data_IF_407016908302
#
_entry.id   IF_407016908302
#
_cell.length_a   1.000
_cell.length_b   1.000
_cell.length_c   1.000
_cell.angle_alpha   90.00
_cell.angle_beta   90.00
_cell.angle_gamma   90.00
#
_symmetry.space_group_name_H-M   'P 1'
#
loop_
_entity.id
_entity.type
_entity.pdbx_description
1 polymer ?
#
# COMPACT_ATOMS: atom_id res chain seq x y z
N UNK A 1 -9.33 -6.20 10.10
CA UNK A 1 -8.82 -6.86 9.60
C UNK A 1 -9.01 -8.32 9.83
N UNK A 2 -9.86 -8.67 11.03
CA UNK A 2 -10.43 -9.99 11.36
C UNK A 2 -10.76 -11.04 10.23
N UNK A 3 -12.12 -10.57 8.94
CA UNK A 3 -11.86 -11.41 7.62
C UNK A 3 -11.25 -11.97 7.12
N UNK A 4 -10.09 -11.61 6.92
CA UNK A 4 -8.50 -11.70 6.28
C UNK A 4 -7.89 -12.81 6.62
N UNK A 5 -7.92 -12.78 8.06
CA UNK A 5 -7.08 -13.44 9.24
C UNK A 5 -8.20 -14.63 8.79
N UNK A 6 -9.35 -14.89 8.95
CA UNK A 6 -10.40 -15.93 8.74
C UNK A 6 -9.91 -16.81 7.53
N UNK A 7 -9.52 -16.19 6.34
CA UNK A 7 -9.28 -16.54 5.25
C UNK A 7 -8.48 -17.60 5.26
N UNK A 8 -6.86 -16.64 5.66
CA UNK A 8 -5.75 -16.95 5.96
C UNK A 8 -5.81 -18.66 6.61
N UNK A 9 -6.01 -18.18 7.96
CA UNK A 9 -6.78 -19.55 8.82
C UNK A 9 -7.42 -20.89 8.15
N UNK A 10 -8.42 -20.81 7.58
CA UNK A 10 -8.91 -21.79 6.61
C UNK A 10 -8.03 -22.10 5.35
N UNK A 11 -7.36 -21.08 4.67
CA UNK A 11 -6.27 -21.58 3.74
C UNK A 11 -5.06 -22.71 4.30
N UNK A 12 -4.30 -22.41 5.79
CA UNK A 12 -3.69 -22.85 6.42
C UNK A 12 -4.25 -24.61 6.96
N UNK A 13 -5.47 -24.53 7.51
CA UNK A 13 -6.33 -25.98 7.83
C UNK A 13 -6.33 -26.71 6.34
N UNK A 14 -6.86 -25.80 5.05
CA UNK A 14 -6.85 -26.82 3.87
C UNK A 14 -5.63 -27.44 3.02
N UNK A 15 -4.59 -26.46 3.42
CA UNK A 15 -3.37 -27.14 3.21
C UNK A 15 -2.76 -28.13 4.14
N UNK A 16 -3.52 -28.17 5.05
CA UNK A 16 -2.80 -29.11 6.27
C UNK A 16 -3.55 -30.30 5.78
N UNK A 17 -5.02 -30.37 5.84
CA UNK A 17 -5.94 -31.50 5.80
C UNK A 17 -5.11 -31.81 4.18
N UNK A 18 -4.92 -31.45 3.38
CA UNK A 18 -4.76 -31.55 1.77
C UNK A 18 -3.64 -32.02 1.57
N UNK A 19 -2.12 -31.91 2.59
CA UNK A 19 -0.73 -32.92 2.29
C UNK A 19 -0.61 -33.82 3.49
N UNK A 20 -1.68 -34.01 4.09
CA UNK A 20 -2.05 -35.04 4.85
C UNK A 20 -2.52 -36.29 3.96
N UNK A 21 -3.38 -35.79 3.16
CA UNK A 21 -3.82 -37.13 2.63
C UNK A 21 -3.58 -37.41 1.42
N UNK A 22 -2.67 -36.50 1.00
CA UNK A 22 -1.44 -37.07 -0.11
C UNK A 22 -0.56 -37.83 0.46
N UNK A 23 0.37 -37.72 1.62
CA UNK A 23 1.43 -38.13 2.20
C UNK A 23 0.43 -39.37 3.40
N UNK A 24 -0.01 -39.66 3.94
CA UNK A 24 -0.68 -40.67 4.45
C UNK A 24 -1.69 -41.34 4.17
N UNK A 25 -2.47 -40.67 3.11
CA UNK A 25 -3.70 -41.52 2.41
C UNK A 25 -4.87 -41.48 3.56
N UNK A 26 -4.88 -40.51 4.70
CA UNK A 26 -6.05 -40.37 5.61
C UNK A 26 -5.86 -39.27 5.54
N UNK A 27 -7.46 -38.58 5.72
CA UNK A 27 -7.57 -37.42 6.56
C UNK A 27 -8.24 -37.21 7.79
N UNK A 28 -7.52 -35.98 8.73
CA UNK A 28 -8.37 -36.42 10.16
C UNK A 28 -9.33 -35.31 9.61
N UNK A 29 -10.60 -35.23 10.07
CA UNK A 29 -12.02 -34.40 10.33
C UNK A 29 -12.59 -34.12 11.57
N UNK A 30 -11.76 -33.82 12.61
CA UNK A 30 -12.01 -33.83 14.11
C UNK A 30 -12.25 -34.86 14.36
N UNK A 31 -13.40 -35.55 15.15
CA UNK A 31 -12.87 -36.76 15.80
C UNK A 31 -12.90 -37.74 14.87
N UNK A 32 -13.14 -38.25 13.38
CA UNK A 32 -12.91 -39.06 12.77
C UNK A 32 -12.17 -39.55 11.70
N UNK A 33 -11.47 -40.20 11.60
CA UNK A 33 -10.09 -40.58 10.64
C UNK A 33 -10.84 -41.41 9.01
N UNK A 34 -10.70 -40.26 8.20
CA UNK A 34 -11.15 -40.90 6.94
C UNK A 34 -10.17 -41.73 6.27
N UNK A 35 -10.04 -42.97 5.93
CA UNK A 35 -8.97 -43.58 5.18
C UNK A 35 -9.14 -44.14 4.11
N UNK A 36 -8.44 -43.06 3.69
CA UNK A 36 -8.74 -43.34 1.67
C UNK A 36 -7.71 -44.21 1.07
N UNK A 37 -6.74 -45.49 1.89
CA UNK A 37 -6.16 -46.57 1.25
C UNK A 37 -7.09 -47.50 0.51
N UNK A 38 -7.84 -47.53 0.81
CA UNK A 38 -9.47 -48.48 -0.01
C UNK A 38 -9.18 -47.99 -1.59
N UNK A 39 -9.15 -46.60 -2.05
CA UNK A 39 -9.92 -46.06 -3.31
C UNK A 39 -8.29 -46.02 -4.85
N UNK A 40 -7.34 -46.68 -4.10
CA UNK A 40 -6.73 -46.79 -5.00
C UNK A 40 -5.71 -45.45 -5.67
N UNK A 41 -5.51 -44.93 -6.50
CA UNK A 41 -5.15 -43.96 -7.62
C UNK A 41 -6.27 -42.63 -7.16
N UNK A 42 -7.66 -43.06 -6.63
CA UNK A 42 -8.21 -42.00 -6.23
C UNK A 42 -8.40 -41.39 -5.33
N UNK A 43 -7.23 -41.49 -4.57
CA UNK A 43 -7.03 -40.69 -3.21
C UNK A 43 -6.25 -39.10 -3.87
N UNK A 44 -6.01 -38.89 -4.71
CA UNK A 44 -5.58 -38.24 -5.28
C UNK A 44 -5.87 -36.96 -5.28
N UNK A 45 -7.13 -37.35 -5.90
CA UNK A 45 -8.42 -36.36 -6.21
C UNK A 45 -8.69 -35.41 -5.11
N UNK A 46 -9.32 -35.79 -3.36
CA UNK A 46 -9.87 -35.04 -2.59
C UNK A 46 -8.48 -34.36 -1.82
N UNK A 47 -7.24 -34.29 -1.93
CA UNK A 47 -6.22 -34.34 -1.49
C UNK A 47 -5.73 -32.86 -2.79
N UNK A 48 -5.61 -33.07 -3.89
CA UNK A 48 -5.09 -32.10 -4.92
C UNK A 48 -7.09 -30.46 -5.11
N UNK A 49 -7.77 -31.39 -4.66
CA UNK A 49 -8.65 -30.24 -4.75
C UNK A 49 -8.78 -29.35 -3.41
N UNK A 50 -8.49 -30.38 -2.30
CA UNK A 50 -8.29 -29.22 -1.00
C UNK A 50 -7.32 -28.49 -1.28
N UNK A 51 -5.98 -28.37 -2.09
CA UNK A 51 -5.24 -27.54 -1.68
C UNK A 51 -5.90 -26.49 -2.78
N UNK A 52 -6.34 -26.70 -3.94
CA UNK A 52 -6.71 -26.04 -4.88
C UNK A 52 -7.33 -24.85 -4.41
N UNK A 53 -8.41 -25.24 -3.35
CA UNK A 53 -9.56 -24.68 -2.67
C UNK A 53 -9.33 -23.70 -1.68
N UNK A 54 -7.77 -23.86 -1.15
CA UNK A 54 -6.98 -23.20 -0.37
C UNK A 54 -6.25 -21.94 -1.06
N UNK A 55 -5.65 -22.69 -1.79
CA UNK A 55 -5.21 -21.44 -2.57
C UNK A 55 -6.23 -20.17 -3.86
N UNK A 56 -7.20 -20.80 -3.37
CA UNK A 56 -8.44 -19.84 -4.03
C UNK A 56 -9.07 -19.01 -3.10
N UNK A 57 -8.72 -19.33 -1.88
CA UNK A 57 -9.14 -18.36 0.14
C UNK A 57 -8.10 -17.89 0.04
N UNK A 58 -7.09 -18.29 -0.64
CA UNK A 58 -6.29 -17.28 0.09
C UNK A 58 -5.73 -15.94 -1.31
N UNK A 59 -5.92 -16.04 -2.51
CA UNK A 59 -6.64 -15.34 -3.76
C UNK A 59 -7.28 -14.28 -3.46
N UNK A 60 -8.42 -14.49 -2.81
CA UNK A 60 -9.26 -13.95 -2.02
C UNK A 60 -9.63 -12.97 -1.30
N UNK A 61 -8.62 -13.60 -0.54
CA UNK A 61 -8.19 -12.90 0.51
C UNK A 61 -6.69 -11.86 0.51
N UNK A 62 -6.30 -11.93 -0.67
CA UNK A 62 -5.57 -10.95 -1.34
C UNK A 62 -6.30 -10.33 -2.36
N UNK A 63 -7.46 -10.64 -2.88
CA UNK A 63 -7.69 -9.54 -3.89
C UNK A 63 -8.69 -8.68 -3.13
N UNK A 64 -9.04 -9.07 -1.88
CA UNK A 64 -9.98 -8.17 -0.67
C UNK A 64 -8.39 -6.92 -0.23
N UNK A 65 -7.31 -7.14 -0.39
CA UNK A 65 -6.43 -6.14 0.43
C UNK A 65 -7.02 -5.13 -0.40
N UNK A 66 -7.61 -3.99 0.43
CA UNK A 66 -7.92 -2.64 -0.04
C UNK A 66 -6.17 -2.06 -0.30
N UNK A 67 -6.16 -1.15 -1.38
CA UNK A 67 -4.97 -0.30 -1.93
C UNK A 67 -5.02 0.53 -0.80
N UNK A 68 -5.92 0.74 0.47
CA UNK A 68 -5.77 1.81 1.28
C UNK A 68 -5.26 1.11 2.41
N UNK A 69 -3.46 0.35 2.45
CA UNK A 69 -2.54 0.84 3.37
C UNK A 69 -2.36 1.95 3.48
N UNK A 70 -2.61 2.99 3.23
CA UNK A 70 -1.82 4.15 3.48
C UNK A 70 -2.24 5.73 4.64
N UNK A 71 -3.29 4.80 5.53
CA UNK A 71 -4.55 6.23 6.30
C UNK A 71 -4.36 6.06 7.45
N UNK A 72 -3.02 5.50 8.03
CA UNK A 72 -3.02 4.98 9.48
C UNK A 72 -1.64 6.40 10.00
N UNK A 73 -1.06 7.42 8.79
CA UNK A 73 -0.41 8.29 9.69
C UNK A 73 -1.14 9.14 8.36
N UNK A 74 -2.06 10.42 9.57
CA UNK A 74 -2.65 11.21 9.13
C UNK A 74 -1.78 12.37 8.77
N UNK A 75 -0.81 12.45 7.26
CA UNK A 75 -0.23 13.28 6.80
C UNK A 75 -0.41 14.43 5.72
N UNK A 76 -0.69 15.34 6.42
CA UNK A 76 -1.13 16.32 5.56
C UNK A 76 0.17 16.83 5.14
N UNK A 77 -0.12 17.50 3.77
CA UNK A 77 1.62 18.36 3.00
C UNK A 77 0.81 19.37 2.66
N UNK A 78 1.89 20.22 2.94
CA UNK A 78 2.05 21.81 2.44
C UNK A 78 1.94 21.91 1.21
N UNK A 79 0.73 22.38 0.66
CA UNK A 79 0.61 22.98 -0.87
C UNK A 79 1.77 24.02 -1.46
N UNK A 80 2.73 24.56 -0.71
CA UNK A 80 4.07 25.39 -0.97
C UNK A 80 4.93 24.71 -0.52
N UNK A 81 5.57 24.28 0.57
CA UNK A 81 6.66 23.88 1.10
C UNK A 81 6.76 22.62 0.42
N UNK A 82 5.38 21.81 0.34
CA UNK A 82 6.16 20.26 -0.19
C UNK A 82 6.42 19.70 1.35
N UNK A 83 6.44 19.87 2.23
CA UNK A 83 6.80 19.22 3.30
C UNK A 83 5.71 18.31 3.98
N UNK A 84 5.75 17.38 3.85
CA UNK A 84 4.65 16.11 4.82
C UNK A 84 4.87 16.59 6.08
N UNK A 85 4.02 16.71 7.06
CA UNK A 85 3.44 17.12 8.07
C UNK A 85 2.48 16.04 8.94
N UNK A 86 2.82 15.37 10.18
CA UNK A 86 1.71 14.91 10.89
C UNK A 86 0.24 15.67 11.32
N UNK A 87 -0.43 15.45 11.62
CA UNK A 87 -1.47 16.37 12.10
C UNK A 87 -1.29 16.77 13.76
N UNK A 88 -0.59 16.14 14.27
CA UNK A 88 -0.37 16.67 15.32
C UNK A 88 0.75 17.92 15.49
N UNK A 89 1.78 18.00 14.53
CA UNK A 89 2.79 19.24 14.28
C UNK A 89 2.35 19.67 13.32
N UNK A 90 0.37 20.07 13.20
CA UNK A 90 0.01 21.11 12.57
C UNK A 90 -0.19 22.50 13.25
N UNK A 91 -0.29 23.72 12.91
CA UNK A 91 -0.87 24.67 13.86
C UNK A 91 -1.79 25.13 13.18
N UNK A 92 -3.08 23.63 13.58
CA UNK A 92 -4.72 23.73 13.58
C UNK A 92 -4.81 23.46 12.24
N UNK A 93 -3.78 22.76 11.56
CA UNK A 93 -3.91 22.31 9.83
C UNK A 93 -3.36 23.33 9.16
N UNK A 94 -2.51 24.55 9.73
CA UNK A 94 -1.62 24.96 9.05
C UNK A 94 -0.26 24.73 8.66
N UNK A 95 0.22 25.08 7.73
CA UNK A 95 1.60 24.75 7.69
C UNK A 95 2.55 25.66 8.73
N UNK A 96 3.52 25.31 9.59
CA UNK A 96 4.15 25.71 10.52
C UNK A 96 5.35 26.62 10.07
N UNK A 97 5.26 26.36 8.94
CA UNK A 97 6.79 27.31 7.84
C UNK A 97 6.00 28.06 6.93
N UNK A 98 5.32 27.94 6.38
CA UNK A 98 3.87 28.87 5.51
C UNK A 98 2.48 29.33 6.01
N UNK A 99 2.25 28.61 7.43
CA UNK A 99 1.34 29.40 7.73
C UNK A 99 -0.21 29.09 7.03
N UNK A 100 -0.21 28.23 5.98
CA UNK A 100 -0.90 28.07 4.76
C UNK A 100 -1.59 26.76 5.24
N UNK A 101 -3.07 26.67 4.69
CA UNK A 101 -3.83 25.46 4.98
C UNK A 101 -3.42 24.19 4.27
N UNK A 102 -2.87 23.12 5.20
CA UNK A 102 -2.59 22.07 4.50
C UNK A 102 -3.48 21.46 3.75
N UNK A 103 -3.30 20.35 3.08
CA UNK A 103 -4.29 19.63 2.43
C UNK A 103 -3.61 18.07 2.61
N UNK A 104 -4.75 17.32 2.67
CA UNK A 104 -4.65 15.80 2.88
C UNK A 104 -3.59 15.19 1.97
N UNK A 105 -2.80 14.23 2.11
CA UNK A 105 -1.87 14.02 1.07
C UNK A 105 -2.44 13.17 -0.31
N UNK A 106 -3.75 12.69 0.45
CA UNK A 106 -4.51 11.99 -0.69
C UNK A 106 -4.95 13.07 -1.78
N UNK A 107 -5.85 14.23 -1.18
CA UNK A 107 -6.14 14.98 -2.28
C UNK A 107 -4.80 16.03 -2.85
N UNK A 108 -3.52 15.86 -2.15
CA UNK A 108 -2.68 16.47 -2.46
C UNK A 108 -2.07 15.55 -4.14
N UNK A 109 -2.04 14.59 -4.15
CA UNK A 109 -1.42 13.62 -5.22
C UNK A 109 -2.59 13.55 -6.14
N UNK A 110 -4.21 13.56 -5.86
CA UNK A 110 -5.03 13.10 -6.42
C UNK A 110 -5.68 14.61 -7.83
N UNK A 111 -5.16 15.70 -6.82
CA UNK A 111 -5.26 17.16 -7.54
C UNK A 111 -4.29 17.29 -8.84
N UNK A 112 -3.96 16.85 -9.76
CA UNK A 112 -2.69 17.34 -10.45
C UNK A 112 -2.66 18.83 -10.76
N UNK A 113 -3.92 19.81 -10.69
CA UNK A 113 -3.97 21.42 -10.55
C UNK A 113 -2.47 21.62 -9.36
N UNK A 114 -2.05 20.74 -8.49
CA UNK A 114 -0.61 21.47 -7.48
C UNK A 114 0.58 21.22 -7.98
N UNK A 115 1.00 20.60 -8.97
CA UNK A 115 1.64 19.70 -9.79
C UNK A 115 2.11 21.12 -11.00
N UNK A 116 0.69 21.71 -11.84
CA UNK A 116 1.21 22.36 -12.56
C UNK A 116 1.55 23.92 -12.31
N UNK A 117 1.69 24.63 -11.27
CA UNK A 117 1.74 26.12 -10.41
C UNK A 117 3.46 25.84 -10.67
N UNK A 118 4.18 24.99 -10.54
CA UNK A 118 5.82 25.04 -10.23
C UNK A 118 6.15 24.80 -11.43
N UNK A 119 5.57 24.24 -12.76
CA UNK A 119 5.96 24.40 -14.14
C UNK A 119 6.27 25.84 -14.79
N UNK A 120 5.44 26.93 -14.12
CA UNK A 120 4.58 28.19 -14.30
C UNK A 120 6.05 29.21 -13.39
N UNK A 121 6.25 28.52 -12.27
CA UNK A 121 7.20 29.47 -11.04
C UNK A 121 8.49 29.41 -11.51
N UNK A 122 8.94 28.23 -12.12
CA UNK A 122 10.49 27.83 -12.74
C UNK A 122 10.44 28.39 -13.75
N UNK A 123 9.62 28.80 -14.86
CA UNK A 123 9.64 29.00 -16.31
C UNK A 123 9.96 30.95 -15.66
N UNK A 124 9.18 31.32 -14.85
CA UNK A 124 9.13 32.97 -14.71
C UNK A 124 10.70 33.30 -13.53
N UNK A 125 11.17 32.40 -12.99
CA UNK A 125 12.48 32.53 -12.38
C UNK A 125 13.46 32.31 -13.44
N UNK A 126 13.88 31.71 -14.41
CA UNK A 126 14.61 31.85 -15.13
C UNK A 126 14.43 32.93 -16.39
N UNK A 127 13.64 33.27 -16.70
CA UNK A 127 13.36 35.25 -17.28
C UNK A 127 14.29 36.53 -16.37
N UNK A 128 14.07 36.16 -15.24
CA UNK A 128 14.34 36.93 -14.43
C UNK A 128 15.99 37.45 -14.56
N UNK A 129 16.68 36.01 -14.45
CA UNK A 129 18.30 36.06 -14.33
C UNK A 129 19.23 36.54 -15.94
N UNK A 130 18.31 37.04 -16.90
CA UNK A 130 19.13 37.68 -17.72
C UNK A 130 18.76 38.99 -18.10
N UNK A 131 19.47 39.54 -16.89
CA UNK A 131 20.09 41.47 -17.04
C UNK A 131 21.05 41.01 -16.80
N UNK A 132 22.67 41.60 -17.70
CA UNK A 132 24.27 41.59 -18.22
C UNK A 132 24.49 42.47 -16.73
N UNK A 133 25.92 42.20 -16.34
CA UNK A 133 26.54 42.98 -15.68
C UNK A 133 27.25 43.92 -17.04
N UNK A 134 27.15 45.18 -15.95
CA UNK A 134 27.77 45.99 -16.42
C UNK A 134 29.54 46.45 -15.44
N UNK A 135 30.52 46.71 -16.08
CA UNK A 135 31.48 47.01 -15.75
C UNK A 135 31.97 48.07 -15.50
N UNK A 136 32.77 47.54 -14.39
CA UNK A 136 33.80 48.61 -13.61
C UNK A 136 33.47 50.29 -13.51
N UNK A 137 34.10 50.60 -12.40
CA UNK A 137 35.53 51.37 -11.82
C UNK A 137 35.30 51.72 -10.49
N UNK A 138 36.22 50.82 -9.66
CA UNK A 138 37.38 50.90 -9.01
C UNK A 138 37.84 52.38 -8.29
N UNK A 139 38.10 52.40 -7.53
CA UNK A 139 38.84 53.35 -6.47
C UNK A 139 39.20 54.62 -6.51
N UNK A 140 38.62 55.64 -5.52
CA UNK A 140 39.79 56.35 -4.97
C UNK A 140 38.64 56.79 -3.63
N UNK A 141 39.45 57.23 -2.26
CA UNK A 141 40.89 56.97 -1.55
C UNK A 141 40.61 57.74 -0.58
#
# INVERSE_FOLDING_TARGET
MGERIMYFIAFLGCLKIGSETLLTKTAYGGHAIMDFSSLGYYYLLPGTLSICFGFALLYLALRKTPKNYHSTDCVMKCKQCRRAFNYEDTNNGKCPICNIDMIDIETFYENKQFFNIHKNSKRKRHKKKKKPINTTKLNKK
#
